data_IF_846786195838
#
_entry.id   IF_846786195838
#
_cell.length_a   1.000
_cell.length_b   1.000
_cell.length_c   1.000
_cell.angle_alpha   90.00
_cell.angle_beta   90.00
_cell.angle_gamma   90.00
#
_symmetry.space_group_name_H-M   'P 1'
#
loop_
_entity.id
_entity.type
_entity.pdbx_description
1 polymer ?
#
# COMPACT_ATOMS: atom_id res chain seq x y z
N UNK A 1 -5.93 3.25 -4.07
CA UNK A 1 -4.74 3.27 -3.00
C UNK A 1 -4.69 4.22 -2.88
N UNK A 2 -4.48 5.44 -1.50
CA UNK A 2 -4.45 6.73 -1.38
C UNK A 2 -2.60 6.30 -1.53
N UNK A 3 -2.07 7.61 -1.94
CA UNK A 3 -0.85 8.09 -2.92
C UNK A 3 0.33 7.65 -1.79
N UNK A 4 -0.28 8.59 -0.29
CA UNK A 4 0.62 8.46 0.58
C UNK A 4 1.00 6.94 1.48
N UNK A 5 0.30 5.72 1.39
CA UNK A 5 0.40 4.78 1.28
C UNK A 5 1.24 4.24 0.62
N UNK A 6 1.34 4.48 -0.46
CA UNK A 6 2.21 3.66 -1.96
C UNK A 6 3.66 4.58 -1.55
N UNK A 7 3.32 5.61 -1.25
CA UNK A 7 4.87 6.51 -0.86
C UNK A 7 5.78 5.90 0.16
N UNK A 8 4.78 5.46 1.59
CA UNK A 8 5.64 5.10 2.75
C UNK A 8 6.00 3.71 2.29
N UNK A 9 5.63 3.14 1.78
CA UNK A 9 5.59 1.93 1.54
C UNK A 9 6.46 1.57 0.56
N UNK A 10 7.32 2.28 -0.58
CA UNK A 10 7.78 2.63 -1.40
C UNK A 10 9.53 3.23 -0.64
N UNK A 11 9.47 3.70 0.54
CA UNK A 11 10.28 4.33 1.22
C UNK A 11 10.39 3.24 2.26
N UNK A 12 9.82 2.11 2.28
CA UNK A 12 10.21 0.98 3.36
C UNK A 12 10.42 1.62 4.53
N UNK A 13 9.06 2.74 5.03
CA UNK A 13 9.09 2.40 5.90
C UNK A 13 7.65 1.60 6.56
N UNK A 14 7.15 1.90 8.18
CA UNK A 14 6.38 0.81 8.46
C UNK A 14 5.17 2.09 8.55
N UNK A 15 3.66 1.32 7.88
CA UNK A 15 2.33 2.29 7.91
C UNK A 15 1.69 2.03 9.05
N UNK A 16 0.83 3.14 9.95
CA UNK A 16 0.22 3.39 10.55
C UNK A 16 -0.89 4.12 10.15
N UNK A 17 -2.16 3.68 10.19
CA UNK A 17 -3.00 4.40 10.06
C UNK A 17 -4.54 4.29 10.60
N UNK A 18 -5.62 5.17 10.71
CA UNK A 18 -6.29 4.95 11.18
C UNK A 18 -7.50 5.28 10.13
N UNK A 19 -7.82 3.90 9.42
CA UNK A 19 -8.38 4.02 8.04
C UNK A 19 -8.80 2.88 7.85
N UNK A 20 -9.95 2.60 6.61
CA UNK A 20 -10.37 1.11 6.55
C UNK A 20 -10.35 1.06 4.89
N UNK A 21 -11.47 0.20 4.64
CA UNK A 21 -11.71 0.18 3.02
C UNK A 21 -10.11 -0.88 2.42
N UNK A 22 -9.66 -0.89 1.41
CA UNK A 22 -9.40 -1.17 0.80
C UNK A 22 -7.40 -1.26 1.00
N UNK A 23 -7.37 0.21 1.85
CA UNK A 23 -6.17 0.59 2.11
C UNK A 23 -5.64 -0.01 3.46
N UNK A 24 -6.62 -0.20 4.36
CA UNK A 24 -6.50 -1.30 5.37
C UNK A 24 -6.44 -2.80 4.92
N UNK A 25 -7.02 -3.45 4.00
CA UNK A 25 -7.01 -4.67 3.26
C UNK A 25 -5.24 -4.56 2.91
N UNK A 26 -4.82 -3.65 2.27
CA UNK A 26 -3.68 -3.92 1.83
C UNK A 26 -2.26 -3.65 2.46
N UNK A 27 -2.76 -3.31 3.57
CA UNK A 27 -1.70 -2.72 5.00
C UNK A 27 -1.38 -4.60 5.52
N UNK A 28 -2.91 -5.19 5.87
CA UNK A 28 -2.72 -5.98 6.33
C UNK A 28 -2.37 -7.50 5.27
N UNK A 29 -2.24 -7.47 3.89
CA UNK A 29 -1.85 -8.30 2.76
C UNK A 29 -0.04 -8.44 3.19
N UNK A 30 0.31 -7.07 2.97
CA UNK A 30 1.25 -6.46 3.05
C UNK A 30 2.16 -6.92 4.79
N UNK A 31 1.57 -7.07 5.65
CA UNK A 31 2.08 -6.67 6.83
C UNK A 31 2.89 -6.02 6.87
N UNK A 32 2.95 -4.87 6.58
CA UNK A 32 4.08 -3.35 6.76
C UNK A 32 3.52 -2.51 7.70
N UNK A 33 2.59 -2.91 8.44
CA UNK A 33 2.00 -2.23 9.47
C UNK A 33 1.21 -2.58 10.08
N UNK A 34 0.04 -1.42 10.76
CA UNK A 34 -1.18 -1.91 11.90
C UNK A 34 -2.15 -0.33 11.39
N UNK A 35 -3.20 -0.84 11.09
CA UNK A 35 -4.47 -0.57 11.19
C UNK A 35 -5.66 0.06 12.38
N UNK A 36 -5.94 0.78 12.42
CA UNK A 36 -7.15 0.88 13.48
C UNK A 36 -8.45 1.61 12.60
N UNK A 37 -9.59 1.00 13.29
CA UNK A 37 -10.90 1.74 12.53
C UNK A 37 -10.86 3.53 12.42
N UNK A 38 -11.46 3.98 11.65
CA UNK A 38 -11.27 5.39 11.83
C UNK A 38 -12.20 5.95 12.75
N UNK A 39 -12.02 6.98 13.10
CA UNK A 39 -12.82 7.50 13.72
C UNK A 39 -13.04 6.76 15.08
N UNK A 40 -12.26 6.17 15.78
CA UNK A 40 -11.64 5.51 17.05
C UNK A 40 -10.91 5.96 17.40
N UNK A 41 -10.24 7.18 18.70
CA UNK A 41 -9.40 7.27 19.15
C UNK A 41 -8.57 5.92 20.09
N UNK A 42 -9.61 5.27 20.67
CA UNK A 42 -9.35 4.34 21.54
C UNK A 42 -8.29 2.63 20.57
N UNK A 43 -8.76 2.43 19.81
CA UNK A 43 -8.03 1.73 19.07
C UNK A 43 -6.88 2.75 18.27
N UNK A 44 -6.87 3.63 17.86
CA UNK A 44 -5.81 4.52 17.66
C UNK A 44 -4.64 4.32 18.34
N UNK A 45 -5.40 4.59 19.83
CA UNK A 45 -4.16 4.67 20.63
C UNK A 45 -3.54 3.30 21.02
N UNK A 46 -4.48 2.23 21.19
CA UNK A 46 -4.23 0.93 21.15
C UNK A 46 -2.77 0.60 20.01
N UNK A 47 -3.13 0.95 19.03
CA UNK A 47 -2.61 0.27 17.43
C UNK A 47 -1.07 0.94 17.78
N UNK A 48 -1.12 2.39 18.32
CA UNK A 48 0.23 3.32 18.67
C UNK A 48 1.23 2.25 19.57
N UNK A 49 0.48 1.66 20.58
CA UNK A 49 0.77 1.48 21.75
C UNK A 49 1.27 -0.09 21.41
N UNK A 50 0.89 -0.70 20.20
CA UNK A 50 1.44 -1.88 19.76
C UNK A 50 2.46 -1.85 18.62
N UNK A 51 2.63 -0.92 18.15
CA UNK A 51 3.64 -0.41 17.75
C UNK A 51 4.29 -0.18 18.46
N UNK A 52 4.87 0.29 19.58
CA UNK A 52 5.83 0.82 19.93
C UNK A 52 6.27 -0.10 20.93
N UNK A 53 5.58 -1.22 21.51
CA UNK A 53 5.74 -2.56 21.85
C UNK A 53 6.38 -3.74 20.90
N UNK A 54 6.82 -3.08 19.84
CA UNK A 54 7.15 -4.12 18.33
C UNK A 54 8.58 -3.95 18.77
N UNK A 55 9.41 -4.50 18.79
CA UNK A 55 10.89 -4.07 19.04
C UNK A 55 11.36 -3.72 17.39
N UNK A 56 12.46 -3.11 17.60
CA UNK A 56 13.20 -2.58 16.57
C UNK A 56 12.79 -3.34 15.08
N UNK A 57 13.73 -4.44 15.48
CA UNK A 57 13.49 -5.51 14.21
C UNK A 57 12.28 -5.63 13.53
N UNK A 58 11.35 -5.87 14.36
CA UNK A 58 9.86 -6.18 13.82
C UNK A 58 9.52 -4.58 13.07
N UNK A 59 10.16 -3.64 13.93
CA UNK A 59 9.11 -2.25 12.69
C UNK A 59 10.45 -2.47 11.73
N UNK A 60 11.25 -2.59 11.18
CA UNK A 60 12.19 -2.79 10.07
C UNK A 60 11.80 -3.57 9.38
N UNK A 61 11.19 -5.01 10.13
CA UNK A 61 10.65 -5.91 8.88
C UNK A 61 9.46 -5.23 8.57
N UNK A 62 8.68 -4.86 9.03
CA UNK A 62 7.06 -4.77 8.41
C UNK A 62 7.56 -3.68 7.30
N UNK A 63 8.71 -2.71 7.58
CA UNK A 63 9.07 -1.50 6.43
C UNK A 63 9.52 -2.58 5.51
N UNK A 64 10.54 -3.04 5.81
CA UNK A 64 10.65 -4.10 4.10
C UNK A 64 9.67 -4.91 3.26
N UNK A 65 8.63 -5.74 4.03
CA UNK A 65 7.72 -6.34 3.69
C UNK A 65 6.80 -5.23 2.99
N UNK A 66 6.14 -3.79 3.15
CA UNK A 66 6.27 -3.02 2.38
C UNK A 66 6.55 -2.61 1.21
N UNK A 67 7.40 -2.69 1.22
CA UNK A 67 8.81 -1.97 -0.12
C UNK A 67 8.93 -3.20 -0.87
N UNK A 68 8.65 -4.42 -0.37
CA UNK A 68 8.65 -6.01 -1.66
C UNK A 68 7.57 -6.00 -1.89
N UNK A 69 6.22 -5.92 -1.23
CA UNK A 69 5.34 -5.45 -1.85
C UNK A 69 4.84 -4.94 -2.44
N UNK A 70 4.94 -3.48 -2.72
CA UNK A 70 4.62 -2.02 -3.45
C UNK A 70 5.60 -2.80 -4.39
N UNK A 71 6.87 -3.26 -4.87
CA UNK A 71 7.64 -3.35 -5.96
C UNK A 71 7.02 -4.14 -6.69
N UNK A 72 6.52 -5.49 -6.20
CA UNK A 72 5.98 -6.68 -6.85
C UNK A 72 5.13 -6.07 -6.68
N UNK A 73 4.15 -5.50 -6.78
CA UNK A 73 2.41 -5.10 -7.13
C UNK A 73 2.72 -3.55 -8.47
N UNK A 74 3.50 -2.79 -8.33
CA UNK A 74 4.19 -1.52 -8.96
C UNK A 74 4.45 -2.75 -10.13
N UNK A 75 5.13 -3.42 -10.02
CA UNK A 75 5.87 -3.93 -11.71
C UNK A 75 4.72 -4.96 -12.52
N UNK A 76 4.00 -5.45 -11.69
CA UNK A 76 2.97 -6.26 -12.15
C UNK A 76 2.10 -5.21 -12.77
N UNK A 77 1.30 -3.73 -12.28
CA UNK A 77 0.53 -3.38 -12.80
C UNK A 77 0.90 -2.28 -13.97
N UNK A 78 2.58 -2.09 -14.09
CA UNK A 78 3.23 -1.96 -15.20
C UNK A 78 2.81 -2.80 -16.22
N UNK A 79 3.13 -3.80 -16.18
CA UNK A 79 3.20 -4.50 -17.34
C UNK A 79 1.94 -4.43 -17.61
N UNK A 80 0.76 -4.65 -16.85
CA UNK A 80 -1.31 -5.10 -16.84
C UNK A 80 -1.38 -3.57 -17.55
N UNK A 81 -0.77 -2.46 -17.80
CA UNK A 81 -0.91 -0.94 -18.22
C UNK A 81 -0.20 -1.04 -19.43
N UNK A 82 0.76 -1.55 -19.43
CA UNK A 82 1.33 -1.59 -20.67
C UNK A 82 0.64 -2.75 -21.62
N UNK A 83 0.29 -3.76 -21.16
CA UNK A 83 -0.01 -4.35 -22.03
C UNK A 83 -1.64 -3.82 -23.03
N UNK A 84 -2.76 -3.12 -21.61
CA UNK A 84 -3.43 -2.95 -22.28
C UNK A 84 -3.29 -1.43 -22.67
N UNK A 85 -2.21 -0.57 -23.07
CA UNK A 85 -2.24 0.03 -23.82
C UNK A 85 -2.01 0.03 -25.08
N UNK A 86 -0.93 -1.05 -25.36
CA UNK A 86 -0.86 -1.90 -26.66
C UNK A 86 -2.10 -2.27 -27.13
N UNK A 87 -3.21 -3.23 -26.71
CA UNK A 87 -3.89 -3.66 -27.25
C UNK A 87 -5.18 -2.76 -27.52
N UNK A 88 -5.03 -1.50 -26.99
CA UNK A 88 -6.14 -0.25 -27.06
C UNK A 88 -5.95 -0.03 -28.64
N UNK A 89 -4.03 0.29 -29.33
CA UNK A 89 -3.51 0.71 -29.96
C UNK A 89 -3.95 -0.34 -30.91
N UNK A 90 -3.65 -1.34 -31.03
CA UNK A 90 -3.84 -2.86 -31.71
C UNK A 90 -5.72 -2.28 -32.61
N UNK A 91 -6.65 -2.04 -31.35
CA UNK A 91 -7.69 -1.52 -31.32
C UNK A 91 -7.76 -0.21 -32.01
N UNK A 92 -6.91 0.21 -32.41
CA UNK A 92 -7.21 2.36 -33.08
C UNK A 92 -7.95 2.78 -31.78
N UNK A 93 -8.05 2.72 -30.40
CA UNK A 93 -7.94 3.41 -29.55
C UNK A 93 -7.25 4.21 -28.95
N UNK A 94 -7.08 5.13 -28.66
CA UNK A 94 -6.05 5.82 -27.87
C UNK A 94 -6.18 5.34 -26.54
N UNK A 95 -4.94 5.32 -25.63
CA UNK A 95 -4.34 4.76 -24.36
C UNK A 95 -5.37 6.10 -23.62
N UNK A 96 -6.25 5.42 -22.59
CA UNK A 96 -6.59 6.51 -21.59
C UNK A 96 -5.23 6.68 -20.27
N UNK A 97 -5.43 8.04 -19.82
CA UNK A 97 -4.44 8.02 -19.04
C UNK A 97 -5.17 8.04 -17.64
N UNK A 98 -6.48 7.23 -17.23
CA UNK A 98 -7.43 7.22 -16.47
C UNK A 98 -6.68 6.02 -15.23
N UNK A 99 -5.88 5.10 -15.94
CA UNK A 99 -5.46 3.78 -15.43
C UNK A 99 -4.39 3.88 -14.33
N UNK A 100 -3.81 5.20 -13.82
CA UNK A 100 -2.85 5.31 -13.27
C UNK A 100 -2.84 6.24 -12.13
N UNK A 101 -4.12 6.71 -11.97
CA UNK A 101 -4.52 6.95 -10.92
C UNK A 101 -4.47 6.48 -9.25
#
# INVERSE_FOLDING_TARGET
LPGKVQTYMAAGKPVLGSIGGEAAYVIGQAKCGLCAPPENPEALAEMVRAFLACGEEERRAMGERGRIYYEANFTKQRHMDHLEALLKELAGEEPSCGYFS
#
